data_IF_415427296801
#
_entry.id   IF_415427296801
#
_cell.length_a   1.000
_cell.length_b   1.000
_cell.length_c   1.000
_cell.angle_alpha   90.00
_cell.angle_beta   90.00
_cell.angle_gamma   90.00
#
_symmetry.space_group_name_H-M   'P 1'
#
loop_
_entity.id
_entity.type
_entity.pdbx_description
1 polymer ?
#
# COMPACT_ATOMS: atom_id res chain seq x y z
N UNK A 1 -7.65 -7.71 5.36
CA UNK A 1 -6.07 -7.84 4.20
C UNK A 1 -5.09 -8.39 5.34
N UNK A 2 -3.68 -8.64 4.92
CA UNK A 2 -2.75 -9.35 5.46
C UNK A 2 -2.06 -8.62 5.51
N UNK A 3 -1.32 -8.01 6.66
CA UNK A 3 0.19 -6.87 6.65
C UNK A 3 1.46 -7.51 5.75
N UNK A 4 2.19 -6.50 5.53
CA UNK A 4 3.45 -6.71 4.67
C UNK A 4 4.34 -5.93 5.13
N UNK A 5 5.71 -6.64 5.40
CA UNK A 5 6.93 -5.50 5.45
C UNK A 5 8.11 -5.60 3.82
N UNK A 6 8.58 -4.83 3.60
CA UNK A 6 9.16 -5.06 2.84
C UNK A 6 10.73 -3.85 2.92
N UNK A 7 11.65 -4.64 3.13
CA UNK A 7 12.45 -3.53 3.29
C UNK A 7 13.47 -3.71 1.59
N UNK A 8 14.02 -2.20 1.80
CA UNK A 8 14.77 -1.54 0.59
C UNK A 8 15.94 -1.66 0.89
N UNK A 9 16.37 -1.43 -0.29
CA UNK A 9 18.09 -1.60 -0.42
C UNK A 9 18.48 -0.55 0.30
N UNK A 10 18.24 0.50 0.46
CA UNK A 10 19.11 1.56 1.16
C UNK A 10 18.49 1.63 2.68
N UNK A 11 18.17 0.52 3.11
CA UNK A 11 17.83 0.02 4.81
C UNK A 11 16.58 0.99 5.12
N UNK A 12 15.95 1.21 4.37
CA UNK A 12 14.23 1.74 4.96
C UNK A 12 13.33 0.43 4.54
N UNK A 13 12.08 0.77 5.36
CA UNK A 13 10.93 0.09 4.67
C UNK A 13 9.51 0.58 4.38
N UNK A 14 8.89 -0.21 3.48
CA UNK A 14 8.00 0.07 3.01
C UNK A 14 6.75 -0.40 3.76
N UNK A 15 5.55 -0.74 4.38
CA UNK A 15 5.02 -1.32 4.98
C UNK A 15 3.29 -1.21 4.22
N UNK A 16 2.65 -1.98 4.79
CA UNK A 16 1.27 -1.87 3.96
C UNK A 16 0.29 -3.13 4.03
N UNK A 17 -0.82 -3.59 3.23
CA UNK A 17 -1.50 -4.59 3.02
C UNK A 17 -1.67 -5.22 1.62
N UNK A 18 -2.07 -6.21 2.01
CA UNK A 18 -2.11 -7.19 0.35
C UNK A 18 -2.96 -7.90 0.84
N UNK A 19 -4.46 -7.91 -0.50
CA UNK A 19 -5.17 -9.17 -0.57
C UNK A 19 -4.58 -9.90 -1.89
N UNK A 20 -4.14 -11.25 -1.98
CA UNK A 20 -4.27 -11.99 -2.96
C UNK A 20 -5.21 -13.09 -2.68
N UNK A 21 -6.16 -13.32 -3.98
CA UNK A 21 -7.03 -13.99 -4.03
C UNK A 21 -6.93 -15.24 -4.15
N UNK A 22 -7.54 -15.93 -3.44
CA UNK A 22 -7.34 -17.63 -3.11
C UNK A 22 -7.16 -18.11 -4.41
N UNK A 23 -7.70 -17.94 -5.07
CA UNK A 23 -7.77 -18.90 -6.54
C UNK A 23 -7.98 -17.46 -7.98
N UNK A 24 -6.47 -17.30 -8.22
CA UNK A 24 -6.57 -16.71 -9.09
C UNK A 24 -6.99 -17.39 -10.08
N UNK A 25 -7.31 -16.45 -11.56
CA UNK A 25 -7.55 -17.09 -12.43
C UNK A 25 -6.90 -17.16 -13.61
N UNK A 26 -6.91 -18.42 -14.25
CA UNK A 26 -5.77 -18.57 -15.48
C UNK A 26 -5.19 -17.64 -16.52
N UNK A 27 -6.02 -16.75 -16.37
CA UNK A 27 -5.52 -15.90 -17.46
C UNK A 27 -4.15 -15.32 -16.75
N UNK A 28 -3.45 -14.96 -18.13
CA UNK A 28 -2.26 -14.31 -17.98
C UNK A 28 -1.90 -13.17 -17.92
N UNK A 29 -3.24 -12.12 -17.94
CA UNK A 29 -3.43 -10.88 -17.49
C UNK A 29 -4.29 -10.97 -16.29
N UNK A 30 -3.83 -10.41 -15.78
CA UNK A 30 -4.78 -9.61 -14.02
C UNK A 30 -4.05 -8.31 -14.12
N UNK A 31 -4.92 -7.76 -13.19
CA UNK A 31 -5.09 -6.27 -13.08
C UNK A 31 -4.44 -6.65 -12.04
N UNK A 32 -3.18 -5.73 -11.31
CA UNK A 32 -3.33 -5.29 -9.88
C UNK A 32 -3.54 -4.26 -9.25
N UNK A 33 -4.63 -3.98 -8.49
CA UNK A 33 -5.19 -2.40 -8.14
C UNK A 33 -3.97 -1.80 -6.92
N UNK A 34 -3.41 -0.84 -7.12
CA UNK A 34 -2.51 -0.26 -6.18
C UNK A 34 -3.02 1.08 -5.70
N UNK A 35 -3.12 0.89 -4.24
CA UNK A 35 -3.85 2.19 -2.96
C UNK A 35 -3.36 2.67 -2.10
N UNK A 36 -3.24 4.28 -2.45
CA UNK A 36 -2.70 5.02 -2.06
C UNK A 36 -3.42 5.41 -1.05
N UNK A 37 -3.36 6.06 0.47
CA UNK A 37 -3.86 6.41 1.32
C UNK A 37 -4.17 8.18 1.11
N UNK A 38 -5.62 8.64 1.68
CA UNK A 38 -5.26 9.81 1.75
C UNK A 38 -4.23 10.83 2.89
N UNK A 39 -4.14 12.41 3.37
CA UNK A 39 -3.41 12.67 4.32
C UNK A 39 -4.26 11.58 5.91
N UNK A 40 -3.44 11.69 7.00
CA UNK A 40 -3.72 11.17 7.96
C UNK A 40 -4.47 10.16 8.38
N UNK A 41 -4.68 9.21 7.28
CA UNK A 41 -4.89 7.75 7.45
C UNK A 41 -3.28 6.72 6.41
N UNK A 42 -4.11 5.33 7.08
CA UNK A 42 -2.53 4.64 6.43
C UNK A 42 -3.60 3.05 5.72
N UNK A 43 -2.86 2.36 5.27
CA UNK A 43 -3.58 1.23 4.64
C UNK A 43 -4.75 0.47 5.24
N UNK A 44 -5.04 0.23 6.58
CA UNK A 44 -6.08 -0.13 6.82
C UNK A 44 -7.60 0.51 6.27
N UNK A 45 -7.39 2.24 5.97
CA UNK A 45 -8.41 2.94 5.11
C UNK A 45 -9.24 1.77 4.08
N UNK A 46 -8.68 0.83 3.46
CA UNK A 46 -8.80 0.03 2.75
C UNK A 46 -9.15 -1.21 2.98
N UNK A 47 -8.96 -1.53 4.77
CA UNK A 47 -9.54 -2.91 5.11
C UNK A 47 -10.59 -2.65 6.15
N UNK A 48 -11.40 -1.25 6.39
CA UNK A 48 -11.97 -0.96 7.47
C UNK A 48 -13.43 -1.62 7.49
N UNK A 49 -14.11 -2.78 7.31
CA UNK A 49 -15.33 -3.87 6.79
C UNK A 49 -15.74 -4.17 5.37
N UNK A 50 -16.89 -4.23 5.86
CA UNK A 50 -18.40 -5.18 5.21
C UNK A 50 -18.67 -4.44 3.52
N UNK A 51 -17.82 -3.13 3.70
CA UNK A 51 -18.56 -2.58 2.18
C UNK A 51 -16.88 -1.66 1.05
N UNK A 52 -15.75 -2.63 1.45
CA UNK A 52 -14.13 -2.04 0.51
C UNK A 52 -14.03 -3.17 0.04
N UNK A 53 -12.92 -2.95 -0.54
CA UNK A 53 -11.97 -3.38 -1.52
C UNK A 53 -11.85 -4.89 -1.51
N UNK A 54 -11.82 -5.40 -0.82
CA UNK A 54 -11.98 -6.83 -0.51
C UNK A 54 -13.15 -7.63 -1.05
N UNK A 55 -14.43 -7.30 -1.17
CA UNK A 55 -15.57 -7.42 -2.51
C UNK A 55 -15.35 -7.38 -3.24
N UNK A 56 -15.01 -6.68 -4.04
CA UNK A 56 -14.60 -6.19 -4.90
C UNK A 56 -13.31 -7.03 -5.58
N UNK A 57 -11.99 -6.78 -4.81
CA UNK A 57 -11.38 -8.52 -5.30
C UNK A 57 -11.63 -9.42 -5.06
N UNK A 58 -12.27 -10.19 -4.55
CA UNK A 58 -12.69 -11.41 -4.43
C UNK A 58 -13.76 -11.78 -5.52
N UNK A 59 -14.81 -10.80 -6.03
CA UNK A 59 -15.71 -10.94 -7.03
C UNK A 59 -14.69 -11.07 -7.94
N UNK A 60 -13.95 -10.24 -8.31
CA UNK A 60 -13.44 -10.35 -9.78
C UNK A 60 -11.75 -11.13 -9.84
N UNK A 61 -11.89 -11.53 -8.18
CA UNK A 61 -10.07 -12.49 -8.64
C UNK A 61 -9.01 -10.88 -8.51
N UNK A 62 -8.76 -10.00 -8.23
CA UNK A 62 -7.95 -9.04 -9.04
C UNK A 62 -7.52 -9.15 -7.27
N UNK A 63 -5.95 -8.76 -6.89
CA UNK A 63 -5.00 -8.41 -6.35
C UNK A 63 -5.28 -7.33 -5.75
N UNK A 64 -5.00 -6.84 -4.67
CA UNK A 64 -4.60 -5.37 -4.12
C UNK A 64 -3.26 -5.68 -3.21
N UNK A 65 -2.77 -4.36 -3.33
CA UNK A 65 -2.07 -3.92 -2.85
C UNK A 65 -1.69 -2.45 -2.06
N UNK A 66 -1.99 -2.40 -1.26
CA UNK A 66 -2.41 -1.40 -0.33
C UNK A 66 -0.85 -0.36 0.44
N UNK A 67 -0.50 0.02 0.24
CA UNK A 67 0.90 0.53 0.60
C UNK A 67 0.73 2.01 1.68
N UNK A 68 1.49 1.87 2.89
CA UNK A 68 1.14 3.06 3.86
C UNK A 68 2.76 4.04 3.19
N UNK A 69 2.03 5.66 3.24
CA UNK A 69 2.97 6.68 2.62
C UNK A 69 4.31 6.85 3.37
N UNK A 70 5.23 7.23 2.82
CA UNK A 70 6.53 7.89 3.72
C UNK A 70 6.30 8.12 4.85
N UNK A 71 6.37 7.72 6.18
CA UNK A 71 6.25 8.21 7.35
C UNK A 71 4.35 8.10 8.14
N UNK A 72 3.60 6.98 7.63
CA UNK A 72 2.98 6.75 8.08
C UNK A 72 3.20 5.43 8.30
N UNK A 73 2.20 4.63 8.86
CA UNK A 73 2.69 3.22 9.53
C UNK A 73 3.88 3.31 9.86
N UNK A 74 4.45 1.88 9.73
CA UNK A 74 5.72 1.68 9.93
C UNK A 74 6.63 1.85 8.52
N UNK A 75 6.38 2.36 7.27
CA UNK A 75 7.14 3.17 6.36
C UNK A 75 7.63 4.06 6.43
N UNK A 76 8.85 3.63 6.19
CA UNK A 76 10.42 4.73 6.62
C UNK A 76 9.81 6.17 6.11
N UNK A 77 9.91 7.01 7.10
CA UNK A 77 9.73 8.46 6.51
C UNK A 77 11.32 8.71 5.36
N UNK A 78 10.61 9.29 4.46
CA UNK A 78 12.13 10.18 3.44
C UNK A 78 12.89 11.26 4.29
N UNK A 79 14.06 11.07 3.91
CA UNK A 79 15.09 11.98 4.91
C UNK A 79 14.53 13.39 4.64
N UNK A 80 15.12 14.23 5.52
CA UNK A 80 14.96 15.31 5.76
C UNK A 80 15.01 16.08 4.41
N UNK A 81 14.16 16.79 3.83
CA UNK A 81 14.37 17.75 2.85
C UNK A 81 15.61 18.94 3.27
N UNK A 82 16.54 19.06 2.53
CA UNK A 82 17.68 20.20 2.68
C UNK A 82 16.96 20.97 1.96
N UNK A 83 16.65 21.88 2.40
CA UNK A 83 15.97 22.53 1.31
C UNK A 83 17.41 23.98 1.04
N UNK A 84 17.69 24.65 0.32
CA UNK A 84 18.74 25.58 -0.24
C UNK A 84 18.41 27.07 0.39
N UNK A 85 19.12 27.24 1.05
CA UNK A 85 19.01 28.65 1.82
C UNK A 85 18.85 29.32 0.97
N UNK A 86 17.78 29.96 0.99
CA UNK A 86 17.16 30.64 -0.09
C UNK A 86 18.22 32.51 0.18
N UNK A 87 18.89 32.85 -0.66
CA UNK A 87 19.81 34.03 -0.17
C UNK A 87 18.71 35.13 -0.51
N UNK A 88 18.34 35.94 0.80
CA UNK A 88 17.27 37.06 0.78
C UNK A 88 17.97 37.87 0.02
#
# INVERSE_FOLDING_TARGET
>A
MQLFSLPLNHGGVVTGRVLLPLNPPASQFLPLRVCVHGGSYDSEYWDAGSYFITQISDALHIPVVAIDRPGYGETTPPPPLILPQRKR
#
